data_IF_361701154625
#
_entry.id   IF_361701154625
#
_cell.length_a   1.000
_cell.length_b   1.000
_cell.length_c   1.000
_cell.angle_alpha   90.00
_cell.angle_beta   90.00
_cell.angle_gamma   90.00
#
_symmetry.space_group_name_H-M   'P 1'
#
loop_
_entity.id
_entity.type
_entity.pdbx_description
1 polymer ?
#
# COMPACT_ATOMS: atom_id res chain seq x y z
N UNK A 1 -21.53 -36.48 -22.80
CA UNK A 1 -21.78 -36.37 -21.90
C UNK A 1 -19.97 -36.32 -21.42
N UNK A 2 -19.38 -37.48 -21.59
CA UNK A 2 -18.08 -37.14 -21.82
C UNK A 2 -17.77 -35.86 -22.08
N UNK A 3 -17.51 -35.03 -22.70
CA UNK A 3 -17.11 -34.04 -22.74
C UNK A 3 -17.50 -32.88 -21.46
N UNK A 4 -18.85 -32.98 -21.00
CA UNK A 4 -18.90 -32.11 -19.69
C UNK A 4 -18.31 -33.06 -18.43
N UNK A 5 -17.72 -34.06 -18.36
CA UNK A 5 -16.93 -34.14 -17.63
C UNK A 5 -16.09 -33.26 -17.31
N UNK A 6 -15.22 -33.58 -18.27
CA UNK A 6 -13.91 -33.02 -19.51
C UNK A 6 -13.70 -31.35 -18.98
N UNK A 7 -14.43 -30.92 -19.64
CA UNK A 7 -15.00 -29.17 -19.28
C UNK A 7 -14.96 -28.89 -17.75
N UNK A 8 -16.06 -29.56 -16.94
CA UNK A 8 -15.99 -29.59 -15.55
C UNK A 8 -14.68 -29.32 -14.95
N UNK A 9 -14.00 -30.55 -15.21
CA UNK A 9 -12.67 -30.65 -14.73
C UNK A 9 -11.44 -29.47 -14.97
N UNK A 10 -11.59 -29.21 -16.68
CA UNK A 10 -10.71 -28.00 -16.96
C UNK A 10 -11.39 -26.98 -16.36
N UNK A 11 -12.54 -26.67 -16.18
CA UNK A 11 -13.21 -25.37 -15.58
C UNK A 11 -12.49 -25.47 -14.17
N UNK A 12 -12.62 -26.14 -13.13
CA UNK A 12 -12.13 -26.62 -11.88
C UNK A 12 -10.98 -26.14 -11.74
N UNK A 13 -9.90 -26.55 -12.79
CA UNK A 13 -8.22 -26.16 -12.87
C UNK A 13 -8.25 -24.94 -13.09
N UNK A 14 -8.78 -24.36 -14.20
CA UNK A 14 -8.51 -22.83 -14.08
C UNK A 14 -8.71 -21.99 -13.34
N UNK A 15 -10.50 -22.51 -12.43
CA UNK A 15 -10.78 -21.57 -11.42
C UNK A 15 -9.91 -21.00 -9.98
N UNK A 16 -9.09 -22.76 -10.04
CA UNK A 16 -8.39 -22.58 -8.40
C UNK A 16 -6.12 -21.93 -9.46
N UNK A 17 -6.43 -21.93 -10.48
CA UNK A 17 -5.12 -21.38 -10.61
C UNK A 17 -5.29 -19.75 -10.80
N UNK A 18 -6.68 -19.62 -11.31
CA UNK A 18 -7.20 -18.02 -11.19
C UNK A 18 -7.10 -17.65 -9.67
N UNK A 19 -7.77 -18.58 -8.84
CA UNK A 19 -7.42 -18.59 -6.95
C UNK A 19 -6.25 -18.24 -6.68
N UNK A 20 -4.96 -18.95 -7.42
CA UNK A 20 -3.92 -18.84 -6.66
C UNK A 20 -3.70 -17.60 -7.12
N UNK A 21 -3.36 -17.23 -8.14
CA UNK A 21 -3.06 -15.74 -9.04
C UNK A 21 -3.67 -14.70 -7.82
N UNK A 22 -4.68 -14.60 -7.70
CA UNK A 22 -5.74 -13.94 -6.73
C UNK A 22 -5.08 -13.39 -5.80
N UNK A 23 -4.54 -14.62 -4.42
CA UNK A 23 -3.99 -14.52 -3.57
C UNK A 23 -2.51 -14.73 -3.75
N UNK A 24 -1.52 -14.71 -4.70
CA UNK A 24 -0.23 -14.03 -5.01
C UNK A 24 -0.29 -12.63 -4.78
N UNK A 25 -1.48 -11.99 -5.73
CA UNK A 25 -1.79 -10.46 -5.68
C UNK A 25 -1.89 -9.93 -4.45
N UNK A 26 -3.00 -10.58 -3.74
CA UNK A 26 -3.16 -10.15 -2.22
C UNK A 26 -2.07 -10.20 -0.98
N UNK A 27 -0.77 -10.82 -1.35
CA UNK A 27 -0.16 -11.39 -0.34
C UNK A 27 1.16 -10.22 -0.62
N UNK A 28 1.11 -9.85 -2.41
CA UNK A 28 2.33 -8.92 -2.64
C UNK A 28 1.34 -7.54 -2.55
N UNK A 29 0.62 -6.93 -2.42
CA UNK A 29 -0.27 -6.20 -2.08
C UNK A 29 0.37 -5.57 -0.28
N UNK A 30 -0.21 -6.93 0.11
CA UNK A 30 -0.14 -6.43 1.55
C UNK A 30 1.15 -6.38 2.07
N UNK A 31 2.78 -6.51 1.82
CA UNK A 31 3.28 -7.06 1.58
C UNK A 31 4.00 -5.02 1.25
N UNK A 32 3.40 -5.03 0.31
CA UNK A 32 3.97 -3.33 -0.46
C UNK A 32 2.88 -2.97 0.78
N UNK A 33 2.08 -2.45 1.39
CA UNK A 33 1.48 -1.77 2.37
C UNK A 33 2.12 -1.70 3.80
N UNK A 34 2.53 -2.88 3.74
CA UNK A 34 3.23 -3.28 5.43
C UNK A 34 5.20 -2.82 5.22
N UNK A 35 5.21 -2.57 3.87
CA UNK A 35 7.10 -1.76 3.22
C UNK A 35 6.25 -0.51 3.66
N UNK A 36 5.07 0.12 3.27
CA UNK A 36 5.32 1.76 3.01
C UNK A 36 4.98 1.97 4.40
N UNK A 37 4.40 1.88 5.23
CA UNK A 37 4.19 1.71 6.38
C UNK A 37 5.35 2.08 7.80
N UNK A 38 5.97 1.01 7.54
CA UNK A 38 7.57 0.76 8.35
C UNK A 38 8.24 1.76 7.81
N UNK A 39 8.50 2.28 6.16
CA UNK A 39 9.41 3.68 5.60
C UNK A 39 8.90 5.00 6.24
N UNK A 40 7.29 4.89 6.22
CA UNK A 40 6.99 5.87 6.86
C UNK A 40 7.17 6.13 8.43
N UNK A 41 6.89 5.26 9.04
CA UNK A 41 7.44 4.80 10.69
C UNK A 41 8.75 5.30 10.77
N UNK A 42 9.66 5.11 10.15
CA UNK A 42 11.41 5.59 10.15
C UNK A 42 11.43 6.61 9.43
N UNK A 43 10.78 7.52 8.52
CA UNK A 43 11.01 8.68 8.29
C UNK A 43 10.05 9.76 9.43
N UNK A 44 9.16 9.19 9.78
CA UNK A 44 8.70 10.11 11.23
C UNK A 44 9.33 10.18 11.82
N UNK A 45 10.38 9.31 12.78
CA UNK A 45 11.25 9.28 13.40
C UNK A 45 12.28 10.23 13.08
N UNK A 46 12.87 10.07 12.07
CA UNK A 46 14.36 10.71 11.76
C UNK A 46 13.61 12.37 11.61
N UNK A 47 12.22 12.58 11.42
CA UNK A 47 12.05 14.04 11.23
C UNK A 47 11.94 14.36 12.59
N UNK A 48 11.58 13.63 13.37
CA UNK A 48 10.84 14.15 14.99
C UNK A 48 12.92 14.13 15.74
N UNK A 49 13.47 13.06 15.39
CA UNK A 49 14.93 13.69 15.88
C UNK A 49 15.63 14.85 15.44
N UNK A 50 15.52 14.76 14.36
CA UNK A 50 15.94 16.22 13.69
C UNK A 50 15.30 17.64 13.77
N UNK A 51 13.83 17.46 14.45
CA UNK A 51 13.41 18.46 15.20
C UNK A 51 14.07 18.79 16.16
N UNK A 52 14.14 17.91 17.20
CA UNK A 52 14.28 18.09 18.57
C UNK A 52 15.45 18.44 18.99
N UNK A 53 16.60 17.89 17.97
CA UNK A 53 17.87 18.21 17.98
C UNK A 53 17.86 19.99 17.51
N UNK A 54 17.64 20.46 16.55
CA UNK A 54 17.52 21.86 16.36
C UNK A 54 16.45 22.94 17.43
N UNK A 55 15.64 22.27 17.75
CA UNK A 55 15.34 22.64 19.41
C UNK A 55 15.76 22.59 20.42
N UNK A 56 16.71 21.74 20.65
CA UNK A 56 17.79 21.55 21.73
C UNK A 56 18.96 22.79 21.38
N UNK A 57 19.31 23.06 20.16
CA UNK A 57 20.10 24.13 19.85
C UNK A 57 19.34 24.96 19.95
N UNK A 58 18.31 25.46 19.76
CA UNK A 58 17.70 26.69 19.69
C UNK A 58 17.99 27.85 20.99
N UNK A 59 18.66 29.20 21.06
CA UNK A 59 18.90 29.85 21.78
C UNK A 59 17.56 31.29 21.77
N UNK A 60 16.77 31.37 21.40
CA UNK A 60 15.93 32.61 21.47
C UNK A 60 14.13 31.28 20.99
N UNK A 61 13.26 32.44 21.58
CA UNK A 61 11.93 32.05 21.49
C UNK A 61 11.94 32.38 19.66
N UNK A 62 11.71 32.89 19.17
CA UNK A 62 11.59 33.00 17.58
C UNK A 62 12.02 31.51 16.99
N UNK A 63 13.26 31.23 17.53
CA UNK A 63 13.83 30.22 17.01
C UNK A 63 13.38 28.62 17.22
N UNK A 64 12.81 28.44 18.08
CA UNK A 64 11.74 27.46 19.04
C UNK A 64 10.61 27.39 17.61
N UNK A 65 9.82 28.72 17.75
CA UNK A 65 8.41 28.92 16.91
C UNK A 65 9.15 28.33 15.59
N UNK A 66 9.91 28.97 14.66
CA UNK A 66 10.38 28.20 13.18
C UNK A 66 10.43 26.93 13.19
N UNK A 67 11.15 26.39 14.28
CA UNK A 67 11.57 25.12 14.11
C UNK A 67 10.49 24.25 14.30
N UNK A 68 9.60 24.54 15.43
CA UNK A 68 8.10 23.84 15.31
C UNK A 68 6.84 23.90 14.25
N UNK A 69 6.88 25.12 14.07
CA UNK A 69 6.35 25.08 13.05
C UNK A 69 6.50 24.61 11.45
N UNK A 70 7.67 24.83 11.16
CA UNK A 70 8.29 24.06 9.71
C UNK A 70 7.90 22.00 9.99
N UNK A 71 8.51 21.85 11.38
CA UNK A 71 8.11 20.40 11.78
C UNK A 71 6.39 20.20 11.83
N UNK A 72 5.66 21.30 11.98
CA UNK A 72 3.87 20.81 12.18
C UNK A 72 3.47 20.78 10.15
N UNK A 73 4.47 21.85 9.34
CA UNK A 73 4.25 21.71 8.27
C UNK A 73 4.76 20.64 7.59
N UNK A 74 5.63 20.04 7.99
CA UNK A 74 6.92 19.02 7.30
C UNK A 74 5.75 17.75 7.36
N UNK A 75 5.24 17.43 8.71
CA UNK A 75 4.92 16.81 9.27
C UNK A 75 3.22 16.61 8.72
N UNK A 76 2.65 17.49 8.46
CA UNK A 76 1.51 17.66 7.38
C UNK A 76 1.62 16.98 6.66
N UNK A 77 2.44 17.40 5.71
CA UNK A 77 2.58 17.09 4.08
C UNK A 77 3.09 16.10 3.55
N UNK A 78 3.83 15.60 4.83
CA UNK A 78 3.96 13.93 4.83
C UNK A 78 2.94 13.27 4.84
N UNK A 79 2.16 13.33 6.41
CA UNK A 79 0.92 12.70 6.41
C UNK A 79 -0.24 12.60 5.56
N UNK A 80 -0.27 13.81 4.40
CA UNK A 80 -1.02 14.08 3.53
C UNK A 80 -0.40 12.91 2.15
N UNK A 81 0.68 12.76 1.72
CA UNK A 81 1.36 12.21 0.96
C UNK A 81 1.32 10.65 1.29
N UNK A 82 1.59 10.23 2.60
CA UNK A 82 1.55 9.34 2.96
C UNK A 82 0.13 8.65 2.48
N UNK A 83 -0.61 9.25 2.99
CA UNK A 83 -2.52 8.75 2.99
C UNK A 83 -2.92 8.43 1.38
N UNK A 84 -2.30 9.52 0.71
CA UNK A 84 -2.45 9.36 -0.86
C UNK A 84 -1.87 8.39 -1.37
N UNK A 85 -0.14 7.69 -1.21
CA UNK A 85 0.01 6.32 -1.10
C UNK A 85 -0.25 5.59 -0.78
N UNK A 86 -1.22 5.26 0.31
CA UNK A 86 -1.63 3.86 1.53
C UNK A 86 -3.04 3.37 0.44
N UNK A 87 -3.84 4.99 -0.08
CA UNK A 87 -4.95 4.75 -1.03
C UNK A 87 -4.60 4.10 -2.49
N UNK A 88 -3.33 4.76 -2.99
CA UNK A 88 -2.97 4.01 -3.89
C UNK A 88 -2.78 2.37 -3.93
N UNK A 89 -2.48 1.95 -2.79
CA UNK A 89 -1.63 0.65 -2.38
C UNK A 89 -2.84 0.00 -2.22
N UNK A 90 -3.93 -0.02 -1.44
CA UNK A 90 -5.28 -0.45 -1.66
C UNK A 90 -5.99 -0.21 -2.71
N UNK A 91 -5.99 0.24 -3.69
CA UNK A 91 -6.46 0.42 -4.58
C UNK A 91 -5.99 -0.61 -6.17
N UNK A 92 -4.60 -0.68 -5.96
CA UNK A 92 -3.97 -1.51 -6.87
C UNK A 92 -3.78 -2.65 -6.46
N UNK A 93 -4.28 -2.95 -5.31
CA UNK A 93 -4.15 -4.56 -4.34
C UNK A 93 -5.41 -5.17 -4.73
N UNK A 94 -6.75 -4.10 -4.66
CA UNK A 94 -7.61 -4.52 -5.25
C UNK A 94 -8.49 -4.44 -6.63
N UNK A 95 -7.44 -3.80 -7.54
CA UNK A 95 -7.67 -4.27 -9.25
C UNK A 95 -6.95 -5.33 -9.39
N UNK A 96 -5.72 -5.99 -8.67
CA UNK A 96 -4.68 -6.69 -9.19
C UNK A 96 -5.24 -8.06 -8.39
N UNK A 97 -5.76 -8.15 -7.61
CA UNK A 97 -6.27 -9.57 -7.16
C UNK A 97 -8.14 -9.87 -7.63
N UNK A 98 -8.62 -8.48 -8.49
CA UNK A 98 -9.74 -8.81 -9.44
C UNK A 98 -9.10 -9.21 -10.46
N UNK A 99 -8.32 -9.04 -11.41
CA UNK A 99 -7.70 -9.06 -12.38
C UNK A 99 -7.73 -10.34 -12.76
N UNK A 100 -7.52 -11.71 -12.53
CA UNK A 100 -7.43 -12.87 -12.77
C UNK A 100 -8.63 -13.17 -12.82
N UNK A 101 -9.85 -12.83 -12.93
CA UNK A 101 -11.23 -13.05 -12.83
C UNK A 101 -12.24 -12.54 -14.05
N UNK A 102 -11.62 -11.20 -14.39
CA UNK A 102 -12.02 -10.90 -16.01
C UNK A 102 -11.84 -11.38 -17.23
N UNK A 103 -10.63 -12.51 -16.82
CA UNK A 103 -9.77 -13.49 -18.29
C UNK A 103 -10.87 -14.46 -17.90
N UNK A 104 -11.63 -14.92 -17.04
CA UNK A 104 -12.44 -16.08 -16.83
C UNK A 104 -13.77 -15.21 -17.69
N UNK A 105 -14.45 -14.52 -16.50
CA UNK A 105 -15.62 -13.68 -17.35
C UNK A 105 -15.80 -13.44 -18.87
N UNK A 106 -14.94 -13.11 -19.79
CA UNK A 106 -14.41 -12.60 -21.28
C UNK A 106 -15.28 -14.05 -22.32
N UNK A 107 -14.61 -15.17 -21.59
CA UNK A 107 -14.99 -16.29 -22.05
C UNK A 107 -16.09 -17.31 -22.18
N UNK A 108 -16.97 -16.41 -21.15
CA UNK A 108 -18.58 -17.09 -20.94
C UNK A 108 -19.75 -16.35 -21.50
N UNK A 109 -19.06 -15.31 -22.41
CA UNK A 109 -19.68 -15.10 -23.53
C UNK A 109 -19.77 -15.85 -24.81
#
# INVERSE_FOLDING_TARGET
MVNSFQDMNTLGKELMDTSLKSVAAVTKGAQAIAAEATDFTRTSAEAGSAALEKLLASNSLDKVIEVQTDFARSAYESCVAEATRMSGLFADLARDALKPFESVMSRSK
#
